data_IF_249431901974
#
_entry.id   IF_249431901974
#
_cell.length_a   1.000
_cell.length_b   1.000
_cell.length_c   1.000
_cell.angle_alpha   90.00
_cell.angle_beta   90.00
_cell.angle_gamma   90.00
#
_symmetry.space_group_name_H-M   'P 1'
#
loop_
_entity.id
_entity.type
_entity.pdbx_description
1 polymer ?
#
# COMPACT_ATOMS: atom_id res chain seq x y z
N UNK A 1 -34.83 6.43 -22.41
CA UNK A 1 -34.10 5.69 -21.12
C UNK A 1 -32.36 6.20 -21.40
N UNK A 2 -32.14 6.62 -21.01
CA UNK A 2 -30.54 7.16 -21.47
C UNK A 2 -29.40 7.38 -20.17
N UNK A 3 -28.84 6.59 -19.98
CA UNK A 3 -28.11 6.02 -18.70
C UNK A 3 -26.49 6.19 -19.34
N UNK A 4 -25.76 6.62 -19.85
CA UNK A 4 -24.65 6.32 -20.02
C UNK A 4 -23.71 7.10 -20.46
N UNK A 5 -23.76 8.32 -19.86
CA UNK A 5 -22.47 9.59 -20.32
C UNK A 5 -21.77 9.89 -19.11
N UNK A 6 -21.89 9.66 -17.71
CA UNK A 6 -20.69 9.71 -16.79
C UNK A 6 -19.44 9.67 -16.96
N UNK A 7 -19.21 8.41 -17.62
CA UNK A 7 -18.06 7.78 -17.78
C UNK A 7 -16.22 8.51 -18.39
N UNK A 8 -16.71 9.38 -18.80
CA UNK A 8 -15.56 10.30 -20.03
C UNK A 8 -15.13 10.69 -19.08
N UNK A 9 -15.46 11.74 -18.07
CA UNK A 9 -14.14 12.81 -17.16
C UNK A 9 -13.49 12.23 -16.35
N UNK A 10 -13.71 11.62 -15.23
CA UNK A 10 -13.70 10.69 -14.19
C UNK A 10 -11.97 9.88 -14.91
N UNK A 11 -12.59 9.10 -16.12
CA UNK A 11 -11.86 7.94 -16.53
C UNK A 11 -10.44 8.75 -17.42
N UNK A 12 -11.05 9.65 -18.00
CA UNK A 12 -9.56 10.41 -18.60
C UNK A 12 -9.04 11.20 -17.62
N UNK A 13 -9.20 11.53 -16.79
CA UNK A 13 -8.62 12.32 -15.50
C UNK A 13 -7.56 10.94 -14.98
N UNK A 14 -8.38 10.49 -14.71
CA UNK A 14 -7.33 9.05 -13.21
C UNK A 14 -6.50 8.00 -14.66
N UNK A 15 -7.04 7.23 -15.93
CA UNK A 15 -6.30 6.83 -16.79
C UNK A 15 -5.86 7.50 -17.65
N UNK A 16 -6.02 8.80 -18.56
CA UNK A 16 -5.00 9.23 -19.39
C UNK A 16 -5.70 9.02 -20.60
N UNK A 17 -5.51 9.77 -21.21
CA UNK A 17 -5.98 9.52 -22.94
C UNK A 17 -5.37 8.54 -23.83
N UNK A 18 -6.16 7.65 -23.93
CA UNK A 18 -5.44 6.48 -24.98
C UNK A 18 -6.29 5.32 -25.37
N UNK A 19 -5.62 4.57 -26.14
CA UNK A 19 -6.93 2.84 -26.61
C UNK A 19 -7.40 2.53 -24.81
N UNK A 20 -8.43 1.85 -25.44
CA UNK A 20 -8.60 1.06 -24.06
C UNK A 20 -7.55 -0.21 -23.77
N UNK A 21 -6.64 -0.54 -23.19
CA UNK A 21 -6.19 -1.50 -22.50
C UNK A 21 -6.92 -2.71 -22.93
N UNK A 22 -6.13 -4.18 -23.65
CA UNK A 22 -6.59 -5.23 -23.78
C UNK A 22 -7.10 -6.17 -22.12
N UNK A 23 -8.60 -6.57 -21.61
CA UNK A 23 -8.85 -6.50 -20.54
C UNK A 23 -8.04 -8.03 -19.93
N UNK A 24 -7.77 -8.60 -20.41
CA UNK A 24 -6.20 -9.55 -19.83
C UNK A 24 -4.99 -8.79 -19.03
N UNK A 25 -4.71 -7.61 -19.44
CA UNK A 25 -3.81 -7.19 -18.64
C UNK A 25 -4.33 -5.79 -17.26
N UNK A 26 -5.18 -5.68 -17.79
CA UNK A 26 -6.14 -5.02 -16.89
C UNK A 26 -6.73 -5.83 -15.64
N UNK A 27 -7.42 -6.81 -15.81
CA UNK A 27 -7.24 -7.63 -14.69
C UNK A 27 -6.61 -8.06 -13.95
N UNK A 28 -5.62 -8.81 -14.31
CA UNK A 28 -3.61 -8.94 -14.13
C UNK A 28 -3.28 -7.80 -13.62
N UNK A 29 -3.52 -6.47 -13.81
CA UNK A 29 -3.37 -5.24 -12.44
C UNK A 29 -4.19 -5.28 -11.57
N UNK A 30 -5.34 -5.03 -11.58
CA UNK A 30 -6.24 -5.42 -10.44
C UNK A 30 -5.92 -6.37 -9.40
N UNK A 31 -6.00 -7.59 -9.48
CA UNK A 31 -5.27 -8.75 -8.73
C UNK A 31 -4.16 -8.37 -7.74
N UNK A 32 -3.21 -7.89 -9.04
CA UNK A 32 -1.84 -6.95 -8.15
C UNK A 32 -2.52 -6.30 -6.96
N UNK A 33 -3.06 -5.07 -7.49
CA UNK A 33 -3.89 -4.38 -6.43
C UNK A 33 -4.38 -4.60 -5.44
N UNK A 34 -5.61 -5.51 -5.67
CA UNK A 34 -5.63 -6.11 -4.82
C UNK A 34 -5.28 -6.89 -3.82
N UNK A 35 -4.40 -7.77 -4.06
CA UNK A 35 -3.47 -8.43 -3.36
C UNK A 35 -2.44 -7.53 -2.22
N UNK A 36 -2.31 -6.33 -2.70
CA UNK A 36 -1.51 -5.08 -1.73
C UNK A 36 -2.54 -4.62 -1.17
N UNK A 37 -3.28 -3.97 -1.33
CA UNK A 37 -4.89 -3.61 -0.80
C UNK A 37 -5.25 -4.88 0.71
N UNK A 38 -5.19 -5.83 0.04
CA UNK A 38 -4.90 -6.72 1.10
C UNK A 38 -3.76 -6.59 2.11
N UNK A 39 -2.86 -6.83 2.09
CA UNK A 39 -1.70 -6.85 3.11
C UNK A 39 -2.00 -5.24 3.73
N UNK A 40 -1.91 -4.47 2.91
CA UNK A 40 -1.89 -2.96 3.72
C UNK A 40 -3.07 -3.34 4.60
N UNK A 41 -4.59 -3.40 4.51
CA UNK A 41 -5.27 -3.89 5.34
C UNK A 41 -5.24 -4.60 6.46
N UNK A 42 -4.20 -6.00 6.41
CA UNK A 42 -3.96 -6.76 7.24
C UNK A 42 -2.99 -5.94 8.71
N UNK A 43 -2.26 -4.80 8.14
CA UNK A 43 -1.38 -3.89 8.45
C UNK A 43 -2.33 -3.17 10.06
N UNK A 44 -2.73 -2.47 9.01
CA UNK A 44 -3.69 -1.95 9.53
C UNK A 44 -4.75 -2.40 11.05
N UNK A 45 -5.23 -4.09 10.34
CA UNK A 45 -5.43 -4.58 11.96
C UNK A 45 -5.16 -4.74 12.48
N UNK A 46 -3.67 -4.80 12.29
CA UNK A 46 -2.15 -5.64 13.32
C UNK A 46 -2.26 -4.54 14.04
N UNK A 47 -2.33 -3.04 13.47
CA UNK A 47 -2.25 -1.76 14.24
C UNK A 47 -3.30 -1.89 15.42
N UNK A 48 -4.74 -1.98 14.99
CA UNK A 48 -5.85 -1.85 15.72
C UNK A 48 -5.65 -2.87 16.75
N UNK A 49 -5.02 -4.49 16.18
CA UNK A 49 -5.08 -5.43 17.73
C UNK A 49 -4.16 -4.74 18.76
N UNK A 50 -2.46 -4.15 18.48
CA UNK A 50 -2.38 -3.58 19.18
C UNK A 50 -2.44 -2.64 20.57
N UNK A 51 -2.97 -1.99 19.70
CA UNK A 51 -4.03 -0.38 20.07
C UNK A 51 -5.35 -1.34 21.70
N UNK A 52 -5.92 -2.31 20.81
CA UNK A 52 -6.95 -3.25 21.53
C UNK A 52 -6.73 -3.93 23.01
N UNK A 53 -5.33 -4.61 22.36
CA UNK A 53 -5.08 -6.03 22.90
C UNK A 53 -4.00 -5.60 23.95
N UNK A 54 -2.91 -5.05 23.55
CA UNK A 54 -1.63 -4.79 24.16
C UNK A 54 -1.29 -3.54 24.90
N UNK A 55 -2.78 -2.58 25.30
CA UNK A 55 -2.59 -1.46 26.10
C UNK A 55 -2.32 -1.83 27.17
N UNK A 56 -2.41 -2.99 27.78
CA UNK A 56 -2.06 -3.04 29.26
C UNK A 56 -1.09 -4.09 29.31
N UNK A 57 0.06 -4.21 28.32
CA UNK A 57 0.93 -5.40 28.22
C UNK A 57 2.54 -4.75 28.07
N UNK A 58 2.30 -3.03 27.19
CA UNK A 58 3.41 -2.78 26.74
C UNK A 58 3.18 -1.61 27.71
N UNK A 59 4.66 -0.78 27.71
CA UNK A 59 5.04 0.06 27.98
C UNK A 59 4.47 1.29 27.28
N UNK A 60 3.70 2.61 27.19
CA UNK A 60 2.96 3.61 26.29
C UNK A 60 3.87 4.11 25.25
N UNK A 61 5.25 4.13 25.59
CA UNK A 61 6.24 4.62 24.48
C UNK A 61 6.57 3.69 23.33
N UNK A 62 6.50 2.15 23.70
CA UNK A 62 6.65 0.78 22.54
C UNK A 62 5.59 0.72 22.02
N UNK A 63 4.50 0.73 23.01
CA UNK A 63 3.24 0.38 21.95
C UNK A 63 3.05 1.03 21.15
N UNK A 64 3.02 2.79 20.69
CA UNK A 64 2.53 3.54 20.44
C UNK A 64 3.64 3.63 18.67
N UNK A 65 4.63 3.17 19.30
CA UNK A 65 5.98 3.32 18.76
C UNK A 65 5.20 2.08 17.38
N UNK A 66 5.01 0.98 17.84
CA UNK A 66 4.24 -0.41 16.85
C UNK A 66 3.09 -0.06 16.11
N UNK A 67 2.29 0.74 17.06
CA UNK A 67 1.19 1.19 16.49
C UNK A 67 1.71 2.21 14.96
N UNK A 68 2.31 3.42 15.39
CA UNK A 68 2.54 4.19 13.65
C UNK A 68 3.29 3.37 12.82
N UNK A 69 4.35 2.50 13.46
CA UNK A 69 5.07 1.72 12.16
C UNK A 69 4.06 0.64 11.33
N UNK A 70 3.21 0.26 12.14
CA UNK A 70 2.07 -0.65 11.41
C UNK A 70 1.44 -0.03 10.55
N UNK A 71 0.66 1.51 11.03
CA UNK A 71 -0.06 2.59 10.38
C UNK A 71 1.10 2.82 9.39
N UNK A 72 1.94 3.45 9.02
CA UNK A 72 2.97 4.17 8.36
C UNK A 72 3.15 2.83 7.19
N UNK A 73 3.24 1.80 7.67
CA UNK A 73 3.36 0.54 6.50
C UNK A 73 2.34 0.20 5.79
N UNK A 74 1.31 0.26 6.36
CA UNK A 74 -0.12 0.29 5.99
C UNK A 74 -0.27 1.20 4.89
N UNK A 75 -0.37 2.70 5.22
CA UNK A 75 -0.45 3.81 4.34
C UNK A 75 0.77 3.51 3.27
N UNK A 76 2.03 3.32 3.25
CA UNK A 76 2.66 3.59 2.26
C UNK A 76 2.23 1.99 1.41
N UNK A 77 1.79 1.05 1.66
CA UNK A 77 1.57 -0.41 0.75
C UNK A 77 0.18 0.09 0.36
N UNK A 78 -0.96 0.93 0.73
CA UNK A 78 -1.67 1.79 0.23
C UNK A 78 -1.75 2.25 -1.30
N UNK A 79 -0.90 3.52 -0.85
CA UNK A 79 -0.36 4.49 -1.52
C UNK A 79 0.41 4.01 -3.14
N UNK A 80 1.42 3.14 -2.48
CA UNK A 80 2.23 2.56 -3.78
C UNK A 80 1.30 1.59 -4.17
N UNK A 81 0.65 1.08 -3.87
CA UNK A 81 -0.99 0.29 -4.97
C UNK A 81 -1.00 0.79 -5.84
N UNK A 82 -2.19 1.75 -5.10
CA UNK A 82 -2.54 2.62 -6.04
C UNK A 82 -1.79 3.71 -7.31
N UNK A 83 -0.62 4.19 -6.80
CA UNK A 83 0.68 4.68 -7.71
C UNK A 83 1.24 3.80 -8.80
N UNK A 84 1.37 2.30 -8.19
CA UNK A 84 1.49 1.23 -9.27
C UNK A 84 0.63 0.64 -10.11
N UNK A 85 -0.76 1.16 -9.77
CA UNK A 85 -1.83 0.42 -10.27
C UNK A 85 -2.12 1.56 -11.59
N UNK A 86 -2.49 3.05 -11.18
CA UNK A 86 -2.53 4.49 -12.25
C UNK A 86 -0.79 4.12 -12.85
N UNK A 87 0.29 3.98 -12.77
CA UNK A 87 1.03 3.78 -13.85
C UNK A 87 1.37 2.51 -14.74
N UNK A 88 0.98 1.90 -14.58
CA UNK A 88 0.44 0.51 -15.58
C UNK A 88 -0.49 0.78 -16.21
N UNK A 89 -1.69 1.38 -15.87
CA UNK A 89 -2.49 1.94 -16.36
C UNK A 89 -2.25 2.99 -18.08
N UNK A 90 -1.69 3.99 -17.88
CA UNK A 90 -0.54 5.22 -18.00
C UNK A 90 -0.42 4.57 -19.04
N UNK A 91 0.91 3.27 -18.80
CA UNK A 91 1.81 3.15 -19.91
C UNK A 91 0.99 2.12 -20.74
N UNK A 92 -0.04 1.41 -20.57
CA UNK A 92 -0.71 0.33 -21.30
C UNK A 92 -1.14 1.01 -22.23
N UNK A 93 -2.31 2.14 -21.93
CA UNK A 93 -2.87 3.20 -22.57
C UNK A 93 -2.49 3.61 -24.04
N UNK A 94 -0.65 3.92 -23.06
CA UNK A 94 0.27 4.75 -24.25
C UNK A 94 1.11 3.55 -25.28
N UNK A 95 0.62 2.24 -25.34
CA UNK A 95 1.46 1.16 -25.82
C UNK A 95 3.23 1.60 -25.30
N UNK A 96 3.32 2.19 -24.60
CA UNK A 96 4.68 2.38 -24.04
C UNK A 96 5.00 1.00 -23.27
N UNK A 97 6.45 0.74 -23.03
CA UNK A 97 6.98 -0.46 -22.47
C UNK A 97 6.54 -0.51 -20.71
N UNK A 98 6.40 -0.81 -20.15
CA UNK A 98 6.05 -1.18 -18.78
C UNK A 98 6.84 -0.37 -17.72
N UNK A 99 6.71 0.30 -16.76
CA UNK A 99 7.13 1.29 -16.13
C UNK A 99 8.16 0.29 -15.02
N UNK A 100 9.28 0.36 -15.31
CA UNK A 100 10.77 -0.26 -14.26
C UNK A 100 9.86 -0.38 -13.05
N UNK A 101 9.61 -1.20 -11.92
CA UNK A 101 8.94 -1.43 -10.80
C UNK A 101 9.48 -0.13 -9.51
N UNK A 102 9.68 0.88 -9.51
CA UNK A 102 10.70 1.45 -9.00
C UNK A 102 9.82 1.57 -7.86
N UNK A 103 8.41 0.92 -7.13
CA UNK A 103 7.92 0.82 -5.84
C UNK A 103 8.61 -0.64 -5.09
N UNK A 104 8.90 -1.43 -6.23
CA UNK A 104 9.81 -2.28 -4.87
C UNK A 104 11.01 -2.12 -4.32
N UNK A 105 11.83 -0.85 -4.88
CA UNK A 105 12.82 -0.42 -3.51
C UNK A 105 12.33 0.57 -3.02
N UNK A 106 11.59 0.95 -3.18
CA UNK A 106 10.59 1.92 -1.65
C UNK A 106 10.09 0.85 -0.80
N UNK A 107 9.35 0.35 -1.44
CA UNK A 107 8.34 -0.87 -0.10
C UNK A 107 9.73 -1.41 0.32
N UNK A 108 10.68 -1.71 -0.20
CA UNK A 108 11.80 -2.77 0.58
C UNK A 108 12.78 -1.70 1.75
N UNK A 109 12.59 -0.84 1.18
CA UNK A 109 13.23 0.43 2.16
C UNK A 109 12.38 0.42 3.56
N UNK A 110 11.00 0.81 2.83
CA UNK A 110 9.54 0.99 3.70
C UNK A 110 9.79 -0.07 4.64
N UNK A 111 10.00 -1.44 4.47
CA UNK A 111 9.39 -2.82 5.57
C UNK A 111 10.90 -2.46 6.19
N UNK A 112 11.95 -2.43 5.22
CA UNK A 112 13.29 -2.61 6.30
C UNK A 112 13.43 -1.35 7.81
N UNK A 113 13.08 -0.10 7.24
CA UNK A 113 12.73 0.90 8.50
C UNK A 113 11.98 0.16 9.32
N UNK A 114 10.70 -0.18 9.31
CA UNK A 114 9.37 -0.92 10.19
C UNK A 114 10.33 -1.83 11.17
N UNK A 115 11.16 -2.17 10.23
CA UNK A 115 11.84 -3.51 10.63
C UNK A 115 12.46 -3.37 11.99
N UNK A 116 13.80 -2.24 11.30
CA UNK A 116 14.52 -1.81 12.18
C UNK A 116 13.88 -1.24 13.28
N UNK A 117 12.82 -0.42 13.31
CA UNK A 117 12.37 0.48 14.28
C UNK A 117 11.60 -0.39 15.74
N UNK A 118 10.74 -2.22 14.88
CA UNK A 118 10.67 -2.87 15.72
C UNK A 118 12.08 -4.16 16.60
N UNK A 119 12.74 -3.67 16.29
CA UNK A 119 14.19 -4.77 16.60
C UNK A 119 14.51 -3.96 17.57
N UNK A 120 14.97 -2.43 17.68
CA UNK A 120 15.38 -0.86 17.94
C UNK A 120 14.36 -1.48 19.47
N UNK A 121 12.85 -1.21 19.37
CA UNK A 121 12.21 -0.86 20.12
C UNK A 121 12.37 -2.66 21.27
N UNK A 122 12.31 -3.79 20.65
CA UNK A 122 12.68 -4.92 21.71
C UNK A 122 13.97 -4.94 21.89
N UNK A 123 14.82 -4.61 21.60
CA UNK A 123 16.05 -4.65 22.21
C UNK A 123 16.22 -3.65 23.32
N UNK A 124 15.79 -2.39 23.46
CA UNK A 124 15.38 -1.97 24.75
C UNK A 124 14.68 -2.47 25.72
N UNK A 125 14.02 -2.96 25.13
CA UNK A 125 12.85 -4.07 26.36
C UNK A 125 14.27 -4.76 26.94
N UNK A 126 14.37 -5.59 25.98
CA UNK A 126 15.58 -7.05 26.55
C UNK A 126 16.81 -6.08 27.42
N UNK A 127 17.46 -5.30 27.21
CA UNK A 127 18.23 -4.77 27.91
C UNK A 127 17.63 -3.74 29.70
N UNK A 128 16.49 -2.87 29.14
CA UNK A 128 15.93 -2.38 30.74
C UNK A 128 15.05 -3.06 31.74
N UNK A 129 15.27 -4.32 31.89
CA UNK A 129 15.18 -5.34 32.66
C UNK A 129 16.20 -5.52 33.59
#
# INVERSE_FOLDING_TARGET
MNSDHRHTLWERWLLGQGKAPDPRFTLANERTFLAWIRTALALLGGAIAIETFAAHALPPSGRVAMELALLATSLLVSLGAGWRWLAVERALRREAPLPLPRLVPLLSVACGLACVALVGVLWARWHGG
#
